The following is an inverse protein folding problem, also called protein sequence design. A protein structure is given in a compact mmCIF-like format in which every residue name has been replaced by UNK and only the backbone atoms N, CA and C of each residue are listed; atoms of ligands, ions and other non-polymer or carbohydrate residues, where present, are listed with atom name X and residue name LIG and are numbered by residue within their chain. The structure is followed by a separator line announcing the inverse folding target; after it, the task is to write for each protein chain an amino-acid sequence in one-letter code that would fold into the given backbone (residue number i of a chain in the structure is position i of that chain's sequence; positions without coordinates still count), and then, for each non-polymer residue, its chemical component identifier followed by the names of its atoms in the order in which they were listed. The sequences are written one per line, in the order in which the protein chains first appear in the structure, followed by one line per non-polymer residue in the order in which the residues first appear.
data_IF_607527962568
#
_entry.id   IF_607527962568
#
_cell.length_a   1.000
_cell.length_b   1.000
_cell.length_c   1.000
_cell.angle_alpha   90.00
_cell.angle_beta   90.00
_cell.angle_gamma   90.00
#
_symmetry.space_group_name_H-M   'P 1'
#
loop_
_entity.id
_entity.type
_entity.pdbx_description
1 polymer ?
#
# COMPACT_ATOMS: atom_id res chain seq x y z
N UNK A 1 5.96 15.37 11.76
CA UNK A 1 7.87 15.88 11.31
C UNK A 1 8.29 14.92 10.27
N UNK A 2 9.39 15.68 10.16
CA UNK A 2 10.16 15.24 9.10
C UNK A 2 11.73 14.67 9.97
N UNK A 3 11.95 13.36 9.51
CA UNK A 3 13.29 13.27 10.15
C UNK A 3 14.32 12.51 9.24
N UNK A 4 15.83 13.40 9.43
CA UNK A 4 16.60 11.64 8.29
C UNK A 4 17.24 10.89 9.44
N UNK A 5 17.42 9.81 9.12
CA UNK A 5 17.92 8.93 10.19
C UNK A 5 18.44 7.50 9.47
N UNK A 6 19.01 6.69 10.04
CA UNK A 6 19.48 5.61 9.29
C UNK A 6 18.49 4.95 9.40
N UNK A 7 17.33 3.56 8.53
CA UNK A 7 16.42 3.12 8.72
C UNK A 7 17.70 1.52 8.49
N UNK A 8 16.77 0.49 9.30
CA UNK A 8 17.28 -0.84 9.24
C UNK A 8 17.16 -1.08 7.88
N UNK A 9 16.12 -0.94 7.66
CA UNK A 9 15.32 -2.10 6.46
C UNK A 9 14.42 -1.40 5.21
N UNK A 10 14.48 -0.10 5.08
CA UNK A 10 13.59 0.83 4.47
C UNK A 10 14.30 2.35 4.02
N UNK A 11 14.41 2.78 2.69
CA UNK A 11 14.55 4.32 2.98
C UNK A 11 13.45 5.34 3.30
N UNK A 12 12.77 4.83 3.83
CA UNK A 12 11.34 5.90 4.04
C UNK A 12 10.74 4.75 5.20
N UNK A 13 9.66 5.62 5.79
CA UNK A 13 8.78 5.26 6.73
C UNK A 13 7.69 5.93 7.73
N UNK A 14 6.72 5.95 8.25
CA UNK A 14 5.90 7.01 9.34
C UNK A 14 6.03 5.95 10.61
N UNK A 15 6.49 6.45 11.56
CA UNK A 15 6.62 5.95 12.93
C UNK A 15 5.41 6.67 13.59
N UNK A 16 4.81 5.80 13.49
CA UNK A 16 3.02 6.74 14.54
C UNK A 16 3.37 6.83 15.99
N UNK A 17 4.33 6.22 16.69
CA UNK A 17 4.69 6.33 17.94
C UNK A 17 5.40 7.76 18.12
N UNK A 18 5.76 8.99 17.16
CA UNK A 18 6.09 10.18 17.43
C UNK A 18 5.81 10.70 16.47
N UNK A 19 5.18 10.72 15.87
CA UNK A 19 4.66 11.01 14.44
C UNK A 19 5.99 11.73 13.93
N UNK A 20 6.44 11.09 13.10
CA UNK A 20 7.00 11.60 12.46
C UNK A 20 7.45 10.61 11.20
N UNK A 21 7.40 11.08 9.93
CA UNK A 21 8.28 10.27 8.68
C UNK A 21 9.77 10.22 9.10
N UNK A 22 10.45 9.27 8.79
CA UNK A 22 11.87 8.88 8.47
C UNK A 22 12.19 8.80 7.02
N UNK A 23 13.46 9.41 6.76
CA UNK A 23 13.64 9.21 5.40
C UNK A 23 15.03 8.87 5.50
N UNK A 24 15.83 7.97 5.13
CA UNK A 24 17.54 7.73 4.96
C UNK A 24 18.00 7.62 3.09
N UNK A 25 18.60 8.85 2.88
CA UNK A 25 19.16 8.70 1.53
C UNK A 25 20.40 8.35 1.46
N UNK A 26 21.04 7.56 2.29
CA UNK A 26 22.05 6.71 2.12
C UNK A 26 21.94 5.53 1.59
N UNK A 27 20.72 4.98 1.21
CA UNK A 27 20.32 3.84 1.04
C UNK A 27 19.87 3.80 -0.57
N UNK A 28 19.85 2.74 -1.60
CA UNK A 28 20.57 2.64 -2.83
C UNK A 28 19.28 3.10 -3.49
N UNK A 29 18.23 2.76 -2.53
CA UNK A 29 16.71 2.29 -3.35
C UNK A 29 16.04 3.84 -3.07
N UNK A 30 16.52 5.14 -2.03
CA UNK A 30 16.37 6.31 -2.45
C UNK A 30 16.32 7.01 -3.75
N UNK A 31 17.76 6.54 -4.53
CA UNK A 31 17.45 7.60 -5.65
C UNK A 31 16.44 6.49 -6.95
N UNK A 32 15.91 5.84 -6.78
CA UNK A 32 15.13 5.04 -7.10
C UNK A 32 13.66 5.40 -7.49
N UNK A 33 13.09 5.69 -6.18
CA UNK A 33 11.98 6.15 -5.99
C UNK A 33 11.94 7.78 -6.24
N UNK A 34 10.58 8.16 -6.38
CA UNK A 34 9.69 9.74 -6.91
C UNK A 34 9.34 10.05 -5.36
N UNK A 35 10.53 10.51 -5.44
CA UNK A 35 10.16 11.17 -3.81
C UNK A 35 8.86 11.72 -3.53
N UNK A 36 8.01 12.43 -3.81
CA UNK A 36 6.91 12.77 -3.82
C UNK A 36 5.97 12.00 -3.61
N UNK A 37 6.07 10.67 -4.36
CA UNK A 37 5.36 9.69 -4.58
C UNK A 37 5.44 9.35 -3.35
N UNK A 38 6.79 8.34 -2.82
CA UNK A 38 7.00 7.97 -1.48
C UNK A 38 6.43 8.74 -0.45
N UNK A 39 6.85 10.36 -0.41
CA UNK A 39 6.08 10.96 0.45
C UNK A 39 4.77 11.21 0.95
N UNK A 40 4.21 11.19 0.35
CA UNK A 40 2.36 10.72 -0.23
C UNK A 40 1.73 9.55 0.70
N UNK A 41 2.64 8.77 0.18
CA UNK A 41 2.17 7.58 0.81
C UNK A 41 2.47 7.15 2.26
N UNK A 42 3.77 7.91 3.01
CA UNK A 42 4.26 8.19 4.05
C UNK A 42 2.84 8.72 4.66
N UNK A 43 2.64 10.54 4.31
CA UNK A 43 1.46 11.41 4.79
C UNK A 43 0.24 10.82 4.80
N UNK A 44 -0.24 9.42 4.30
CA UNK A 44 -1.23 9.10 3.69
C UNK A 44 -1.39 7.81 5.11
N UNK A 45 -0.18 7.00 5.61
CA UNK A 45 -0.18 6.28 7.08
C UNK A 45 -0.32 7.22 8.10
N UNK A 46 -0.07 8.67 8.19
CA UNK A 46 -0.39 9.40 8.90
C UNK A 46 -1.74 9.94 9.09
N UNK A 47 -2.07 9.91 7.56
CA UNK A 47 -3.49 10.47 7.55
C UNK A 47 -4.37 9.27 8.49
N UNK A 48 -4.05 8.49 7.70
CA UNK A 48 -4.93 6.66 8.64
C UNK A 48 -4.93 6.63 9.97
N UNK A 49 -3.94 7.04 10.43
CA UNK A 49 -3.95 6.61 12.05
C UNK A 49 -4.91 8.16 12.64
N UNK A 50 -4.86 9.50 12.12
CA UNK A 50 -5.47 10.13 13.27
C UNK A 50 -6.87 10.58 12.53
N UNK A 51 -7.37 10.56 11.33
CA UNK A 51 -8.47 10.24 10.90
C UNK A 51 -9.30 9.49 9.98
N UNK A 52 -8.86 8.24 9.39
CA UNK A 52 -9.55 7.30 8.70
C UNK A 52 -9.81 6.00 9.78
N UNK A 53 -8.29 5.84 10.23
CA UNK A 53 -8.46 4.21 11.01
C UNK A 53 -8.90 3.05 10.14
N UNK A 54 -8.15 3.21 8.98
CA UNK A 54 -9.09 1.84 8.06
C UNK A 54 -8.92 0.07 8.32
N UNK A 55 -7.48 0.33 9.50
CA UNK A 55 -7.96 -1.05 10.18
C UNK A 55 -8.99 -0.81 11.07
N UNK A 56 -9.93 -0.40 11.56
CA UNK A 56 -11.09 -0.51 12.24
C UNK A 56 -12.28 -0.18 11.45
N UNK A 57 -12.09 -0.59 10.30
CA UNK A 57 -13.38 -0.36 9.06
C UNK A 57 -13.49 -1.88 8.94
N UNK A 58 -14.26 -2.58 9.32
CA UNK A 58 -14.85 -4.13 8.79
C UNK A 58 -15.53 -4.08 7.70
N UNK A 59 -15.76 -2.99 6.84
CA UNK A 59 -16.24 -2.96 5.52
C UNK A 59 -15.06 -3.45 4.65
N UNK A 60 -13.95 -2.17 4.72
CA UNK A 60 -12.30 -2.64 4.51
C UNK A 60 -11.67 -3.92 4.47
N UNK A 61 -11.89 -4.76 5.81
CA UNK A 61 -11.62 -5.66 5.97
C UNK A 61 -11.88 -7.16 5.40
N UNK A 62 -13.38 -6.90 5.42
CA UNK A 62 -14.33 -7.79 4.39
C UNK A 62 -13.95 -7.35 2.85
N UNK A 63 -13.81 -6.27 2.28
CA UNK A 63 -13.63 -6.24 1.26
C UNK A 63 -11.90 -6.75 0.50
N UNK A 64 -11.26 -6.68 1.57
CA UNK A 64 -9.91 -6.85 1.18
C UNK A 64 -9.85 -8.57 1.30
N UNK A 65 -10.48 -9.65 2.53
CA UNK A 65 -10.88 -10.65 2.44
C UNK A 65 -11.27 -11.67 0.73
N UNK A 66 -12.35 -10.84 0.50
CA UNK A 66 -13.07 -11.02 -0.75
C UNK A 66 -12.35 -10.79 -1.88
N UNK A 67 -11.47 -9.76 -2.02
CA UNK A 67 -10.42 -9.79 -3.24
C UNK A 67 -9.36 -10.66 -3.28
N UNK A 68 -9.16 -11.22 -1.86
CA UNK A 68 -8.07 -12.46 -2.02
C UNK A 68 -8.69 -13.50 -2.85
N UNK A 69 -10.02 -14.32 -3.08
CA UNK A 69 -10.81 -15.12 -3.26
C UNK A 69 -10.35 -14.73 -5.24
N UNK A 70 -10.70 -13.70 -5.28
CA UNK A 70 -10.80 -13.40 -6.67
C UNK A 70 -8.98 -13.35 -7.40
N UNK A 71 -7.80 -12.86 -6.49
CA UNK A 71 -6.56 -12.95 -6.79
C UNK A 71 -6.47 -14.48 -6.98
N UNK A 72 -7.01 -15.18 -5.70
CA UNK A 72 -6.75 -16.85 -5.93
C UNK A 72 -7.46 -17.20 -7.46
N UNK A 73 -8.04 -16.66 -7.86
CA UNK A 73 -8.77 -17.19 -8.94
C UNK A 73 -7.83 -17.44 -10.15
N UNK A 74 -7.25 -16.57 -10.47
CA UNK A 74 -6.06 -15.90 -11.79
C UNK A 74 -4.90 -15.12 -10.88
N UNK A 75 -4.13 -15.92 -10.12
CA UNK A 75 -2.52 -15.42 -9.77
C UNK A 75 -1.27 -14.73 -10.64
N UNK A 76 -1.94 -15.56 -11.79
CA UNK A 76 -0.30 -15.24 -13.21
C UNK A 76 -1.53 -14.09 -14.00
N UNK A 77 -2.48 -13.76 -13.94
CA UNK A 77 -2.41 -12.55 -14.53
C UNK A 77 -2.50 -11.39 -13.66
N UNK A 78 -2.51 -11.47 -12.19
CA UNK A 78 -2.08 -10.48 -11.86
C UNK A 78 -0.42 -10.17 -11.57
N UNK A 79 0.30 -11.42 -11.61
CA UNK A 79 1.38 -11.24 -11.35
C UNK A 79 2.40 -10.50 -12.72
N UNK A 80 1.42 -11.00 -14.28
CA UNK A 80 1.64 -10.30 -15.23
C UNK A 80 1.69 -8.74 -15.49
N UNK A 81 0.88 -8.30 -14.69
CA UNK A 81 0.44 -7.15 -14.75
C UNK A 81 1.25 -6.38 -13.68
N UNK A 82 1.55 -6.62 -12.98
CA UNK A 82 2.69 -5.75 -11.93
C UNK A 82 4.13 -6.30 -12.41
N UNK A 83 4.54 -7.23 -12.90
CA UNK A 83 6.03 -7.16 -13.76
C UNK A 83 6.15 -5.48 -14.91
N UNK A 84 4.74 -5.12 -15.22
CA UNK A 84 4.91 -3.84 -16.18
C UNK A 84 4.62 -2.89 -14.79
N UNK A 85 4.37 -2.82 -13.88
CA UNK A 85 4.05 -1.43 -12.92
C UNK A 85 5.44 -0.89 -11.79
N UNK A 86 6.07 0.02 -12.56
CA UNK A 86 7.16 0.56 -12.30
C UNK A 86 6.95 1.45 -10.33
N UNK A 87 6.37 1.46 -9.84
CA UNK A 87 6.14 2.29 -8.74
C UNK A 87 5.96 1.36 -7.60
N UNK A 88 5.56 -0.16 -8.00
CA UNK A 88 5.75 -0.95 -6.64
C UNK A 88 4.11 -0.82 -6.01
N UNK A 89 3.58 0.05 -5.76
CA UNK A 89 2.38 0.31 -5.29
C UNK A 89 0.86 -0.64 -5.59
N UNK A 90 0.82 -1.05 -6.52
CA UNK A 90 0.32 -2.68 -7.08
C UNK A 90 1.03 -3.98 -6.43
N UNK A 91 2.39 -4.11 -6.84
CA UNK A 91 2.84 -5.22 -6.34
C UNK A 91 2.33 -5.32 -4.49
N UNK A 92 2.63 -4.52 -4.13
CA UNK A 92 2.19 -3.98 -2.03
C UNK A 92 0.84 -4.07 -2.11
N UNK A 93 0.06 -3.55 -2.65
CA UNK A 93 -1.40 -3.87 -2.52
C UNK A 93 -1.84 -5.52 -3.10
N UNK A 94 -1.26 -5.78 -3.64
CA UNK A 94 -1.74 -7.58 -4.03
C UNK A 94 -0.76 -8.51 -3.11
N UNK A 95 0.50 -8.06 -2.60
CA UNK A 95 1.49 -8.68 -1.60
C UNK A 95 0.12 -8.87 -0.18
N UNK A 96 -0.02 -7.18 0.00
CA UNK A 96 -1.18 -7.69 1.30
C UNK A 96 -2.57 -8.49 1.36
N UNK A 97 -3.29 -8.22 0.41
CA UNK A 97 -4.36 -8.78 -0.41
C UNK A 97 -4.31 -10.65 -0.25
N UNK A 98 -3.03 -11.28 -0.80
CA UNK A 98 -3.06 -12.60 -0.68
C UNK A 98 -1.98 -12.77 0.58
N UNK A 99 -1.17 -11.95 1.37
CA UNK A 99 -0.50 -12.23 2.78
C UNK A 99 0.96 -13.20 2.32
N UNK A 100 1.29 -12.63 0.73
CA UNK A 100 2.50 -12.55 0.41
C UNK A 100 2.42 -14.52 0.41
N UNK A 101 0.68 -14.85 0.31
CA UNK A 101 1.03 -16.42 -0.77
C UNK A 101 1.69 -16.52 -2.40
N UNK A 102 1.41 -15.51 -2.79
CA UNK A 102 2.06 -15.16 -4.10
C UNK A 102 3.22 -14.26 -3.73
N UNK A 103 4.36 -14.56 -4.58
CA UNK A 103 5.63 -13.88 -4.63
C UNK A 103 5.29 -12.26 -5.57
N UNK A 104 4.62 -11.04 -4.93
CA UNK A 104 4.39 -10.29 -5.83
C UNK A 104 5.79 -9.49 -4.93
N UNK A 105 6.93 -8.55 -5.78
CA UNK A 105 7.69 -7.83 -6.06
C UNK A 105 7.88 -6.76 -6.19
N UNK A 106 8.12 -5.20 -5.96
CA UNK A 106 8.57 -5.25 -4.07
C UNK A 106 7.50 -5.35 -3.47
N UNK A 107 7.31 -5.04 -2.42
CA UNK A 107 6.47 -5.73 -0.83
C UNK A 107 7.04 -6.11 0.31
N UNK A 108 6.07 -5.88 0.78
CA UNK A 108 6.44 -6.43 2.36
C UNK A 108 6.79 -7.50 2.42
N UNK A 109 7.65 -8.30 4.04
CA UNK A 109 7.80 -9.19 4.10
C UNK A 109 6.27 -10.18 4.48
N UNK A 110 6.32 -11.28 4.31
CA UNK A 110 5.04 -12.64 5.36
C UNK A 110 4.68 -12.15 6.33
N UNK A 111 6.10 -11.99 7.75
CA UNK A 111 5.45 -11.67 8.47
C UNK A 111 4.83 -10.53 8.94
N UNK A 112 4.77 -9.23 8.28
CA UNK A 112 4.57 -7.96 8.03
C UNK A 112 2.79 -8.46 8.39
N UNK A 113 2.82 -8.93 6.98
CA UNK A 113 1.17 -9.18 7.00
C UNK A 113 0.41 -9.71 7.99
N UNK A 114 0.60 -10.29 8.79
CA UNK A 114 0.15 -11.06 9.84
C UNK A 114 0.24 -10.29 11.40
N UNK A 115 0.58 -9.08 11.19
CA UNK A 115 0.54 -8.07 12.23
C UNK A 115 -1.50 -7.51 11.99
N UNK A 116 -1.97 -7.74 13.09
CA UNK A 116 -3.52 -6.96 12.67
C UNK A 116 -3.50 -5.36 12.56
N UNK A 117 -4.14 -5.24 11.29
CA UNK A 117 -4.41 -3.71 11.00
C UNK A 117 -3.77 -3.61 9.45
N UNK A 118 -2.07 -3.73 9.31
CA UNK A 118 -1.28 -4.25 8.51
C UNK A 118 -1.68 -3.36 6.80
N UNK A 119 -2.62 -4.88 6.71
CA UNK A 119 -2.88 -4.55 5.03
C UNK A 119 -4.03 -3.99 4.62
N UNK A 120 -4.73 -3.22 6.00
CA UNK A 120 -5.78 -2.02 5.71
C UNK A 120 -5.37 -0.63 5.64
N UNK A 121 -3.90 -0.52 6.17
CA UNK A 121 -3.51 0.42 6.77
C UNK A 121 -1.90 0.88 5.21
N UNK A 122 -1.75 -0.55 4.67
CA UNK A 122 -1.18 -0.66 3.74
C UNK A 122 -1.82 -0.21 2.52
N UNK A 123 -3.04 -0.84 2.39
CA UNK A 123 -3.72 -0.87 1.12
C UNK A 123 -4.56 0.58 0.84
N UNK A 124 -4.79 1.35 2.11
CA UNK A 124 -5.20 2.48 2.07
C UNK A 124 -4.03 3.65 1.79
N UNK A 125 -2.84 3.42 1.97
CA UNK A 125 -2.10 4.67 2.21
C UNK A 125 -1.44 4.48 0.41
N UNK A 126 -1.22 3.22 -0.02
CA UNK A 126 -1.36 2.79 -1.67
C UNK A 126 -2.00 3.20 -2.61
N UNK A 127 -3.36 3.16 -2.14
CA UNK A 127 -4.21 3.53 -3.39
C UNK A 127 -4.60 5.02 -2.59
N UNK A 128 -4.15 5.69 -1.62
CA UNK A 128 -4.19 7.09 -1.89
C UNK A 128 -2.88 7.87 -2.84
N UNK A 129 -1.52 6.88 -2.49
CA UNK A 129 -1.39 7.97 -3.46
C UNK A 129 -0.99 7.72 -5.10
N UNK A 130 -1.53 6.45 -5.32
CA UNK A 130 -2.09 5.96 -6.74
C UNK A 130 -2.85 6.69 -7.18
N UNK A 131 -3.93 7.45 -6.73
CA UNK A 131 -5.07 8.86 -7.10
C UNK A 131 -4.85 10.11 -6.89
N UNK A 132 -3.59 10.22 -5.77
CA UNK A 132 -2.72 11.64 -5.30
C UNK A 132 -1.93 11.96 -6.89
N UNK A 133 -1.17 10.76 -7.62
CA UNK A 133 -0.76 10.95 -9.09
C UNK A 133 -1.71 10.69 -9.78
N UNK A 134 -2.57 10.35 -9.91
CA UNK A 134 -3.71 9.85 -11.02
C UNK A 134 -2.99 8.60 -12.02
N UNK A 135 -2.68 7.58 -11.38
CA UNK A 135 -1.68 6.46 -11.93
C UNK A 135 -3.29 6.00 -12.48
N UNK A 136 -3.81 6.14 -13.58
CA UNK A 136 -4.90 5.84 -14.68
C UNK A 136 -4.84 4.34 -14.51
N UNK A 137 -3.63 3.74 -15.17
CA UNK A 137 -3.74 2.45 -15.52
C UNK A 137 -4.02 1.45 -14.26
N UNK A 138 -3.13 1.37 -13.45
CA UNK A 138 -3.30 0.97 -11.73
C UNK A 138 -4.69 0.93 -11.50
N UNK A 139 -4.79 2.70 -11.44
CA UNK A 139 -6.17 2.92 -10.87
C UNK A 139 -7.92 1.61 -11.74
N UNK A 140 -7.67 2.01 -12.48
CA UNK A 140 -8.55 1.01 -13.90
C UNK A 140 -8.58 -0.10 -13.64
N UNK A 141 -7.44 -0.62 -13.43
CA UNK A 141 -6.83 -2.32 -13.03
C UNK A 141 -7.72 -2.82 -11.72
N UNK A 142 -7.26 -1.95 -10.41
CA UNK A 142 -7.87 -2.31 -9.37
C UNK A 142 -9.42 -2.35 -9.50
N UNK A 143 -9.56 -1.20 -9.65
CA UNK A 143 -11.62 -1.01 -9.88
C UNK A 143 -12.59 -1.91 -11.17
N UNK A 144 -12.00 -2.35 -11.54
CA UNK A 144 -11.95 -3.87 -12.63
C UNK A 144 -11.72 -5.02 -11.68
N UNK A 145 -10.97 -5.55 -11.00
CA UNK A 145 -10.72 -6.52 -10.04
C UNK A 145 -11.46 -6.64 -8.82
N UNK A 146 -11.04 -5.36 -8.19
CA UNK A 146 -11.13 -5.04 -6.80
C UNK A 146 -12.19 -4.30 -6.19
N UNK A 147 -13.06 -4.17 -7.44
CA UNK A 147 -13.97 -3.02 -6.83
C UNK A 147 -14.56 -2.64 -5.70
N UNK A 148 -14.91 -3.64 -4.74
CA UNK A 148 -15.30 -3.42 -3.26
C UNK A 148 -14.40 -3.00 -1.85
N UNK A 149 -13.06 -3.48 -2.69
CA UNK A 149 -12.14 -2.54 -1.69
C UNK A 149 -11.95 -1.18 -2.28
N UNK A 150 -12.15 -0.46 -3.69
CA UNK A 150 -11.85 0.87 -3.75
C UNK A 150 -13.44 1.47 -3.59
N UNK A 151 -14.89 0.87 -3.69
CA UNK A 151 -16.10 1.74 -3.46
C UNK A 151 -15.31 1.75 -1.29
N UNK A 152 -14.82 1.04 -0.67
CA UNK A 152 -15.23 1.20 0.73
C UNK A 152 -14.11 2.36 0.79
N UNK A 153 -12.67 2.11 0.28
CA UNK A 153 -11.96 3.28 0.23
C UNK A 153 -11.83 4.97 -0.22
N UNK A 154 -13.04 4.67 -0.84
CA UNK A 154 -13.61 6.16 -1.14
C UNK A 154 -14.46 6.53 -0.32
N UNK A 155 -15.06 6.12 0.62
CA UNK A 155 -15.92 6.09 1.55
C UNK A 155 -15.03 7.15 2.97
N UNK A 156 -13.95 7.18 2.86
CA UNK A 156 -12.91 7.64 3.58
C UNK A 156 -12.31 8.76 3.39
N UNK A 157 -12.82 8.91 2.02
CA UNK A 157 -12.45 10.58 1.42
C UNK A 157 -13.32 11.55 1.41
N UNK A 158 -14.54 10.65 1.87
CA UNK A 158 -15.62 11.61 2.28
C UNK A 158 -16.06 12.52 3.56
#
# INVERSE_FOLDING_TARGET
TFAQTALPDAAFGYLGKDDTIYYDPSKEEFADYNFNVVMTHELAHRADRYFVRSWEAKAFSDAIRDAGAVLDADPEMFMAFVENDSRGFLSDILSAICEQRYRFRPGHKKSYWQHPGNKEIEIFANLFALESFQDEKVLSFLKKHFPQVFAVYQRFLI
#
